data_IF_626607659246
#
_entry.id   IF_626607659246
#
_cell.length_a   1.000
_cell.length_b   1.000
_cell.length_c   1.000
_cell.angle_alpha   90.00
_cell.angle_beta   90.00
_cell.angle_gamma   90.00
#
_symmetry.space_group_name_H-M   'P 1'
#
loop_
_entity.id
_entity.type
_entity.pdbx_description
1 polymer ?
#
# COMPACT_ATOMS: atom_id res chain seq x y z
N UNK A 1 25.77 17.25 -1.43
CA UNK A 1 26.32 16.12 -2.30
C UNK A 1 25.60 14.71 -1.97
N UNK A 2 25.84 13.59 -2.21
CA UNK A 2 25.10 12.57 -2.31
C UNK A 2 24.61 12.30 -1.15
N UNK A 3 25.44 12.25 -0.31
CA UNK A 3 24.65 11.76 1.20
C UNK A 3 23.22 12.38 1.56
N UNK A 4 23.67 13.74 0.84
CA UNK A 4 22.52 14.58 1.66
C UNK A 4 21.01 14.35 0.75
N UNK A 5 21.18 14.04 -0.83
CA UNK A 5 19.96 14.10 -1.54
C UNK A 5 19.53 12.60 -1.60
N UNK A 6 19.92 11.49 -0.81
CA UNK A 6 19.69 10.22 -1.05
C UNK A 6 18.30 9.93 -0.62
N UNK A 7 17.47 9.47 -1.75
CA UNK A 7 16.59 8.99 -1.31
C UNK A 7 16.17 7.20 -1.65
N UNK A 8 15.86 6.73 -0.38
CA UNK A 8 15.71 4.89 -0.56
C UNK A 8 15.46 4.81 -1.28
N UNK A 9 15.72 4.00 -2.29
CA UNK A 9 15.28 3.32 -3.51
C UNK A 9 15.34 1.47 -2.69
N UNK A 10 14.04 0.16 -3.40
CA UNK A 10 14.30 -0.67 -3.77
C UNK A 10 13.86 -1.05 -5.31
N UNK A 11 14.65 -2.00 -5.78
CA UNK A 11 15.55 -2.68 -6.80
C UNK A 11 14.20 -4.18 -6.69
N UNK A 12 13.49 -3.75 -7.39
CA UNK A 12 12.34 -5.52 -7.62
C UNK A 12 12.23 -5.67 -9.26
N UNK A 13 12.42 -6.82 -9.75
CA UNK A 13 12.02 -7.16 -10.76
C UNK A 13 12.88 -6.39 -12.10
N UNK A 14 14.13 -5.56 -11.95
CA UNK A 14 14.92 -4.36 -12.64
C UNK A 14 13.91 -3.14 -12.58
N UNK A 15 13.29 -3.36 -12.10
CA UNK A 15 12.45 -1.61 -11.55
C UNK A 15 13.14 -1.19 -10.63
N UNK A 16 13.09 0.26 -10.66
CA UNK A 16 13.73 0.86 -9.55
C UNK A 16 12.62 1.77 -8.96
N UNK A 17 11.86 2.00 -7.45
CA UNK A 17 11.38 2.47 -7.06
C UNK A 17 11.83 3.06 -5.94
N UNK A 18 11.41 4.72 -5.80
CA UNK A 18 11.71 5.36 -4.38
C UNK A 18 10.77 5.17 -3.33
N UNK A 19 11.40 4.90 -2.51
CA UNK A 19 10.57 4.84 -1.06
C UNK A 19 10.93 5.15 0.24
N UNK A 20 9.88 5.24 1.63
CA UNK A 20 10.56 6.56 2.40
C UNK A 20 11.04 5.01 3.11
N UNK A 21 11.40 5.99 4.69
CA UNK A 21 11.80 5.36 5.76
C UNK A 21 11.08 3.75 5.93
N UNK A 22 10.37 3.76 5.95
CA UNK A 22 9.06 2.68 6.18
C UNK A 22 8.34 2.23 5.42
N UNK A 23 9.12 2.33 3.97
CA UNK A 23 8.93 1.48 2.72
C UNK A 23 7.75 1.81 1.77
N UNK A 24 6.89 3.12 2.15
CA UNK A 24 6.23 3.35 0.94
C UNK A 24 6.58 4.52 0.16
N UNK A 25 5.71 3.58 -1.06
CA UNK A 25 6.53 4.23 -2.47
C UNK A 25 6.00 5.65 -2.50
N UNK A 26 7.10 6.50 -3.18
CA UNK A 26 6.92 7.85 -3.08
C UNK A 26 6.66 8.80 -4.55
N UNK A 27 6.11 7.56 -5.33
CA UNK A 27 5.73 7.95 -6.51
C UNK A 27 4.40 7.28 -6.71
N UNK A 28 3.31 7.55 -6.75
CA UNK A 28 2.29 6.79 -6.53
C UNK A 28 1.61 6.63 -8.07
N UNK A 29 2.26 7.29 -9.22
CA UNK A 29 1.67 7.15 -10.23
C UNK A 29 2.62 6.17 -10.95
N UNK A 30 4.04 5.24 -10.46
CA UNK A 30 3.98 4.56 -11.03
C UNK A 30 3.41 2.93 -10.76
N UNK A 31 2.83 3.16 -9.92
CA UNK A 31 2.01 2.00 -9.27
C UNK A 31 0.96 1.32 -10.26
N UNK A 32 1.23 0.00 -10.55
CA UNK A 32 0.69 -0.85 -10.99
C UNK A 32 -0.21 -2.02 -10.53
N UNK A 33 -0.67 -3.24 -10.98
CA UNK A 33 -0.83 -4.48 -10.44
C UNK A 33 0.25 -5.22 -10.02
N UNK A 34 1.29 -4.75 -10.79
CA UNK A 34 2.59 -5.48 -10.81
C UNK A 34 3.37 -5.20 -9.68
N UNK A 35 3.40 -3.60 -8.90
CA UNK A 35 4.14 -3.16 -8.36
C UNK A 35 3.33 -3.95 -6.77
N UNK A 36 2.02 -3.88 -7.20
CA UNK A 36 1.51 -4.41 -6.18
C UNK A 36 1.76 -5.87 -5.52
N UNK A 37 1.63 -6.47 -6.30
CA UNK A 37 2.46 -8.34 -5.75
C UNK A 37 3.64 -8.46 -5.39
N UNK A 38 4.59 -7.10 -6.13
CA UNK A 38 5.89 -7.16 -5.62
C UNK A 38 6.12 -6.99 -4.04
N UNK A 39 5.37 -5.58 -4.07
CA UNK A 39 5.26 -4.97 -2.60
C UNK A 39 4.51 -6.13 -1.19
N UNK A 40 3.43 -6.87 -1.87
CA UNK A 40 2.78 -7.75 -1.11
C UNK A 40 3.54 -9.21 -0.57
N UNK A 41 4.23 -9.37 -1.73
CA UNK A 41 5.72 -10.71 -1.91
C UNK A 41 6.36 -10.58 -0.75
N UNK A 42 7.05 -8.94 -0.70
CA UNK A 42 8.56 -8.31 -0.18
C UNK A 42 7.89 -7.96 1.57
N UNK A 43 6.64 -8.19 1.49
CA UNK A 43 6.34 -7.89 3.20
C UNK A 43 5.64 -9.11 4.08
N UNK A 44 5.27 -10.07 3.24
CA UNK A 44 5.09 -11.35 3.56
C UNK A 44 3.50 -11.78 3.68
N UNK A 45 2.39 -10.85 2.61
CA UNK A 45 1.23 -10.41 2.27
C UNK A 45 0.88 -11.76 1.69
N UNK A 46 1.88 -12.28 0.54
CA UNK A 46 1.57 -13.14 0.04
C UNK A 46 0.83 -12.88 -1.55
N UNK A 47 0.25 -13.95 -1.83
CA UNK A 47 -0.60 -13.91 -3.01
C UNK A 47 -1.65 -13.12 -2.96
N UNK A 48 -2.40 -12.13 -3.90
CA UNK A 48 -2.96 -10.97 -3.89
C UNK A 48 -4.52 -11.98 -4.37
N UNK A 49 -5.55 -12.19 -3.36
CA UNK A 49 -6.96 -12.76 -4.16
C UNK A 49 -7.48 -11.56 -4.17
N UNK A 50 -8.74 -11.90 -4.80
CA UNK A 50 -10.05 -11.07 -5.30
C UNK A 50 -10.45 -10.31 -4.24
N UNK A 51 -10.38 -11.01 -2.52
CA UNK A 51 -10.67 -9.81 -1.32
C UNK A 51 -10.06 -8.98 -1.55
N UNK A 52 -8.07 -9.29 -1.72
CA UNK A 52 -7.19 -8.46 -1.74
C UNK A 52 -7.35 -7.03 -2.41
N UNK A 53 -7.71 -7.38 -3.40
CA UNK A 53 -7.77 -6.20 -4.76
C UNK A 53 -8.82 -5.24 -4.63
N UNK A 54 -9.68 -5.90 -3.90
CA UNK A 54 -11.00 -5.33 -3.79
C UNK A 54 -10.89 -3.98 -2.83
N UNK A 55 -9.81 -4.15 -1.48
CA UNK A 55 -9.34 -3.37 -0.84
C UNK A 55 -8.74 -3.01 -1.34
N UNK A 56 -7.46 -2.59 -2.41
CA UNK A 56 -6.40 -2.65 -2.66
C UNK A 56 -7.13 -0.84 -3.45
N UNK A 57 -8.13 -1.15 -4.74
CA UNK A 57 -8.72 -0.90 -5.69
C UNK A 57 -9.44 0.32 -4.75
N UNK A 58 -10.16 -0.06 -3.81
CA UNK A 58 -10.91 0.92 -2.58
C UNK A 58 -10.10 2.13 -2.42
N UNK A 59 -8.69 1.57 -1.91
CA UNK A 59 -8.26 2.85 -0.78
C UNK A 59 -7.37 3.11 -2.35
N UNK A 60 -7.00 3.43 -3.46
CA UNK A 60 -7.18 3.79 -4.57
C UNK A 60 -7.63 5.04 -5.07
N UNK A 61 -8.46 4.37 -5.07
CA UNK A 61 -10.03 5.04 -5.62
C UNK A 61 -10.10 6.39 -4.84
N UNK A 62 -9.79 6.09 -3.10
CA UNK A 62 -10.50 7.38 -2.01
C UNK A 62 -9.64 8.03 -2.47
N UNK A 63 -8.10 7.79 -2.27
CA UNK A 63 -7.24 8.30 -2.31
C UNK A 63 -6.66 9.25 -3.82
N UNK A 64 -7.03 8.92 -4.88
CA UNK A 64 -7.14 9.60 -5.70
C UNK A 64 -8.34 10.81 -5.75
N UNK A 65 -9.47 10.56 -4.91
CA UNK A 65 -10.57 11.86 -5.14
C UNK A 65 -10.07 12.63 -3.47
N UNK A 66 -9.71 12.05 -2.54
CA UNK A 66 -9.49 12.46 -1.45
C UNK A 66 -8.57 12.99 -0.94
N UNK A 67 -7.23 12.48 -1.94
CA UNK A 67 -5.71 12.80 -1.28
C UNK A 67 -5.23 12.76 -0.26
N UNK A 68 -5.78 11.51 0.36
CA UNK A 68 -5.61 10.54 1.80
C UNK A 68 -5.92 9.68 1.33
N UNK A 69 -5.76 8.69 2.80
CA UNK A 69 -5.87 7.45 2.63
C UNK A 69 -7.57 6.97 3.24
N UNK A 70 -8.09 6.40 3.18
CA UNK A 70 -9.36 5.74 3.90
C UNK A 70 -9.33 5.57 5.13
N UNK A 71 -10.06 5.57 6.15
CA UNK A 71 -9.86 5.12 7.03
C UNK A 71 -10.32 3.32 7.50
N UNK A 72 -9.71 2.47 8.29
CA UNK A 72 -10.09 1.20 7.86
C UNK A 72 -11.67 0.91 8.10
N UNK A 73 -12.37 2.13 9.33
CA UNK A 73 -13.99 1.60 8.67
C UNK A 73 -14.58 1.49 7.88
N UNK A 74 -14.05 3.00 6.74
CA UNK A 74 -14.46 3.04 5.51
C UNK A 74 -13.91 1.95 4.71
N UNK A 75 -13.32 1.22 4.93
CA UNK A 75 -12.68 -0.16 3.88
C UNK A 75 -13.76 -0.97 4.53
N UNK A 76 -13.61 -1.53 5.60
CA UNK A 76 -14.75 -2.46 6.18
C UNK A 76 -16.20 -2.02 4.99
N UNK A 77 -16.72 -0.89 5.53
CA UNK A 77 -18.03 -0.85 5.17
C UNK A 77 -18.18 -1.33 3.69
N UNK A 78 -17.36 -0.65 2.57
CA UNK A 78 -17.16 -0.58 1.65
C UNK A 78 -17.10 -1.93 1.12
N UNK A 79 -15.98 -3.02 1.37
CA UNK A 79 -15.34 -4.42 1.26
C UNK A 79 -16.43 -5.49 1.96
N UNK A 80 -17.33 -5.16 2.77
CA UNK A 80 -18.22 -6.15 3.60
C UNK A 80 -17.33 -6.65 4.44
N UNK A 81 -16.03 -6.62 4.72
CA UNK A 81 -14.89 -7.20 5.46
C UNK A 81 -15.12 -7.13 6.70
N UNK A 82 -14.68 -7.48 7.99
CA UNK A 82 -14.76 -7.41 9.15
C UNK A 82 -13.12 -6.96 9.26
N UNK A 83 -12.62 -6.03 10.38
CA UNK A 83 -11.45 -5.60 10.68
C UNK A 83 -10.69 -6.88 11.12
N UNK A 84 -11.18 -7.81 11.59
CA UNK A 84 -10.18 -9.08 11.75
C UNK A 84 -10.07 -10.00 10.74
N UNK A 85 -10.68 -9.54 9.50
CA UNK A 85 -10.21 -10.22 8.15
C UNK A 85 -9.40 -9.69 7.22
N UNK A 86 -9.65 -8.24 7.87
CA UNK A 86 -8.36 -7.35 7.19
C UNK A 86 -7.18 -7.59 7.64
N UNK A 87 -6.57 -7.41 8.97
CA UNK A 87 -5.50 -7.98 9.68
C UNK A 87 -5.22 -9.41 9.27
N UNK A 88 -5.98 -10.29 8.66
CA UNK A 88 -6.07 -12.01 8.34
C UNK A 88 -5.00 -11.36 7.18
N UNK A 89 -5.89 -10.73 6.29
CA UNK A 89 -5.16 -10.53 4.85
C UNK A 89 -3.92 -9.56 4.77
N UNK A 90 -3.88 -8.59 5.38
CA UNK A 90 -2.66 -7.73 5.18
C UNK A 90 -1.83 -8.12 6.56
N UNK A 91 -0.79 -8.52 7.35
CA UNK A 91 -0.55 -8.98 8.41
C UNK A 91 0.20 -7.72 9.00
N UNK A 92 0.15 -6.55 7.99
CA UNK A 92 0.73 -5.34 8.36
C UNK A 92 0.48 -4.63 8.96
N UNK A 93 -1.31 -5.09 8.39
CA UNK A 93 -2.86 -4.01 8.99
C UNK A 93 -2.94 -3.28 7.74
N UNK A 94 -4.14 -2.51 8.28
CA UNK A 94 -4.52 -1.40 7.19
C UNK A 94 -3.31 -0.49 6.38
N UNK A 95 -2.92 0.13 7.47
CA UNK A 95 -2.09 1.47 7.21
C UNK A 95 -0.51 1.04 6.60
N UNK A 96 0.12 -0.20 7.41
CA UNK A 96 1.43 -0.51 6.84
C UNK A 96 1.46 -1.56 5.83
N UNK A 97 0.17 -2.19 5.23
CA UNK A 97 0.10 -3.50 4.94
C UNK A 97 -0.72 -2.98 3.24
N UNK A 98 -2.14 -3.03 3.75
CA UNK A 98 -2.81 -2.13 2.59
C UNK A 98 -2.57 -1.20 1.93
N UNK A 99 -2.10 0.07 2.56
CA UNK A 99 -2.30 1.08 1.48
C UNK A 99 -0.73 1.25 1.28
N UNK A 100 0.56 0.24 1.56
CA UNK A 100 1.24 0.75 1.29
C UNK A 100 1.79 -0.26 -0.11
N UNK A 101 1.15 -1.64 -0.19
CA UNK A 101 0.85 -2.49 -1.02
C UNK A 101 -0.06 -1.54 -2.71
N UNK A 102 -0.92 -0.64 -2.09
CA UNK A 102 -2.41 -0.07 -2.64
C UNK A 102 -1.19 1.08 -3.42
N UNK A 103 0.16 1.41 -2.93
CA UNK A 103 1.11 2.85 -3.73
C UNK A 103 1.05 3.53 -3.32
N UNK A 104 0.15 4.01 -2.31
CA UNK A 104 -0.01 5.15 -1.25
C UNK A 104 1.37 6.14 -0.89
N UNK A 105 1.51 7.11 -0.68
CA UNK A 105 2.58 7.54 0.40
C UNK A 105 2.55 7.16 1.43
N UNK A 106 3.24 7.09 2.64
CA UNK A 106 2.48 7.10 4.22
C UNK A 106 1.23 7.95 4.26
N UNK A 107 0.31 7.13 4.80
CA UNK A 107 -1.13 7.73 5.40
C UNK A 107 -0.57 8.53 6.54
N UNK A 108 -1.37 9.98 6.86
CA UNK A 108 -1.02 10.69 8.00
C UNK A 108 -1.95 10.54 8.80
N UNK A 109 -1.60 10.58 10.23
CA UNK A 109 -2.30 9.56 11.16
C UNK A 109 -2.63 8.37 11.01
N UNK A 110 -2.13 7.23 11.74
CA UNK A 110 -2.34 6.20 12.15
C UNK A 110 -4.34 5.53 11.84
N UNK A 111 -3.99 4.72 11.19
CA UNK A 111 -5.11 4.24 11.25
C UNK A 111 -6.14 2.54 11.73
#
# INVERSE_FOLDING_TARGET
>A
VKGEWFVPQIEMEGRQFEIDGDGFLQQPEVWDERVASLFAAADGTGELTDKHWAVIRFIRDYWQENKMAPMVRKICQHTGLRLTEIYQMFPLGPAKGACKIAGLPKPDGCV
#
